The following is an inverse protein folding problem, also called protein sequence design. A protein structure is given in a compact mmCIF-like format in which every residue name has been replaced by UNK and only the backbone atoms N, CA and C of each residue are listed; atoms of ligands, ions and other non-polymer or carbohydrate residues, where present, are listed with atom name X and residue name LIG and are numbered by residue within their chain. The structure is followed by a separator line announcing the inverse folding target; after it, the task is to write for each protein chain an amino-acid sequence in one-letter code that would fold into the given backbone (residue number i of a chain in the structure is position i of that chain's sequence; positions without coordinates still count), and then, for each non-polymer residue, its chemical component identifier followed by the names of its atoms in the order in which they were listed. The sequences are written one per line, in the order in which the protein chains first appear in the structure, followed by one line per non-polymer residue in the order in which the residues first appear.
data_IF_754888878524
#
_entry.id   IF_754888878524
#
_cell.length_a   1.000
_cell.length_b   1.000
_cell.length_c   1.000
_cell.angle_alpha   90.00
_cell.angle_beta   90.00
_cell.angle_gamma   90.00
#
_symmetry.space_group_name_H-M   'P 1'
#
loop_
_entity.id
_entity.type
_entity.pdbx_description
1 polymer ?
#
# COMPACT_ATOMS: atom_id res chain seq x y z
N UNK A 1 -20.77 3.10 16.03
CA UNK A 1 -20.62 4.35 15.54
C UNK A 1 -19.17 4.59 15.76
N UNK A 2 -18.16 5.06 14.38
CA UNK A 2 -16.68 4.89 14.17
C UNK A 2 -16.72 6.32 14.62
N UNK A 3 -15.49 6.68 15.04
CA UNK A 3 -15.13 8.25 15.72
C UNK A 3 -13.65 8.37 15.01
N UNK A 4 -13.32 9.39 13.92
CA UNK A 4 -12.36 9.68 13.62
C UNK A 4 -11.38 11.32 14.01
N UNK A 5 -10.22 11.08 15.15
CA UNK A 5 -9.49 12.06 15.21
C UNK A 5 -8.70 12.81 14.49
N UNK A 6 -8.66 13.84 14.38
CA UNK A 6 -8.31 14.60 12.81
C UNK A 6 -7.21 15.84 13.50
N UNK A 7 -5.99 15.39 13.13
CA UNK A 7 -4.94 16.32 14.18
C UNK A 7 -3.80 17.05 13.10
N UNK A 8 -3.55 18.43 12.77
CA UNK A 8 -3.07 19.32 11.88
C UNK A 8 -3.32 20.06 12.48
N UNK A 9 -2.09 20.91 12.57
CA UNK A 9 -1.74 22.47 12.81
C UNK A 9 -2.34 23.64 11.84
N UNK A 10 -2.35 23.40 10.51
CA UNK A 10 -2.92 24.26 9.68
C UNK A 10 -3.90 24.03 9.25
N UNK A 11 -4.96 25.25 9.43
CA UNK A 11 -6.37 25.03 9.40
C UNK A 11 -6.32 25.02 8.29
N UNK A 12 -6.36 25.47 6.95
CA UNK A 12 -7.00 25.56 5.95
C UNK A 12 -6.32 23.87 5.23
N UNK A 13 -5.51 23.11 5.66
CA UNK A 13 -5.17 21.73 5.36
C UNK A 13 -6.49 20.92 6.33
N UNK A 14 -6.43 21.31 7.65
CA UNK A 14 -7.89 20.68 8.52
C UNK A 14 -9.29 20.83 7.62
N UNK A 15 -9.09 21.80 7.24
CA UNK A 15 -10.68 21.83 6.59
C UNK A 15 -11.09 21.38 5.75
N UNK A 16 -9.70 21.39 4.89
CA UNK A 16 -9.97 20.31 3.29
C UNK A 16 -9.81 18.84 3.56
N UNK A 17 -9.19 18.15 4.32
CA UNK A 17 -9.23 16.92 5.05
C UNK A 17 -10.52 16.96 5.67
N UNK A 18 -11.45 17.32 6.59
CA UNK A 18 -12.45 17.20 7.03
C UNK A 18 -13.31 16.87 5.87
N UNK A 19 -13.63 18.27 5.13
CA UNK A 19 -14.47 18.55 3.79
C UNK A 19 -14.42 16.77 3.10
N UNK A 20 -13.02 16.67 3.04
CA UNK A 20 -12.75 15.32 1.84
C UNK A 20 -13.63 13.47 2.75
N UNK A 21 -13.03 14.22 4.05
CA UNK A 21 -13.92 13.09 4.86
C UNK A 21 -15.64 12.91 4.95
N UNK A 22 -15.69 13.82 5.13
CA UNK A 22 -17.18 14.19 4.90
C UNK A 22 -18.21 13.67 3.86
N UNK A 23 -17.17 13.71 2.64
CA UNK A 23 -17.59 13.28 1.00
C UNK A 23 -17.06 11.92 0.82
N UNK A 24 -16.56 11.36 1.77
CA UNK A 24 -16.07 9.81 1.89
C UNK A 24 -17.23 8.86 1.31
N UNK A 25 -18.29 9.09 1.89
CA UNK A 25 -19.47 8.29 1.77
C UNK A 25 -18.97 6.73 2.95
N UNK A 26 -18.44 7.56 3.35
CA UNK A 26 -17.75 6.36 5.05
C UNK A 26 -18.55 6.47 5.44
N UNK A 27 -18.88 5.67 6.41
CA UNK A 27 -20.14 5.44 7.90
C UNK A 27 -19.51 5.99 9.03
N UNK A 28 -18.47 7.05 9.54
CA UNK A 28 -18.02 7.58 10.38
C UNK A 28 -19.38 8.60 11.09
N UNK A 29 -19.37 8.36 12.39
CA UNK A 29 -20.55 9.06 13.05
C UNK A 29 -20.00 10.93 14.01
N UNK A 30 -18.57 10.86 13.80
CA UNK A 30 -18.35 11.97 14.75
C UNK A 30 -16.74 11.90 14.30
N UNK A 31 -16.30 13.08 13.62
CA UNK A 31 -14.69 13.63 13.20
C UNK A 31 -14.57 14.93 14.82
N UNK A 32 -13.78 14.67 14.86
CA UNK A 32 -12.94 15.66 16.35
C UNK A 32 -11.60 16.20 15.42
N UNK A 33 -11.56 17.67 15.78
CA UNK A 33 -10.36 18.30 15.20
C UNK A 33 -9.64 18.40 16.39
N UNK A 34 -8.07 18.29 16.35
CA UNK A 34 -7.04 18.88 16.44
C UNK A 34 -6.26 19.38 16.38
N UNK A 35 -5.17 20.47 17.16
CA UNK A 35 -3.78 21.06 16.46
C UNK A 35 -2.16 20.73 16.36
N UNK A 36 -2.50 19.64 17.53
CA UNK A 36 -1.34 18.78 17.80
C UNK A 36 -1.86 17.89 18.70
N UNK A 37 -0.33 16.90 18.75
CA UNK A 37 -0.48 15.82 19.34
C UNK A 37 -0.55 16.14 21.08
N UNK A 38 -0.47 16.75 21.54
CA UNK A 38 -0.73 17.33 23.02
C UNK A 38 -2.21 17.39 23.03
N UNK A 39 -3.15 18.12 22.36
CA UNK A 39 -4.70 18.11 22.27
C UNK A 39 -5.25 16.69 21.86
N UNK A 40 -4.84 16.20 21.14
CA UNK A 40 -5.09 14.86 20.50
C UNK A 40 -5.05 13.43 22.19
N UNK A 41 -4.01 13.68 22.73
CA UNK A 41 -3.99 13.00 23.93
C UNK A 41 -5.13 13.11 25.11
N UNK A 42 -5.52 14.16 24.94
CA UNK A 42 -6.64 14.81 25.89
C UNK A 42 -7.94 14.14 25.15
N UNK A 43 -8.26 14.14 24.52
CA UNK A 43 -9.44 13.67 24.14
C UNK A 43 -9.18 11.91 23.80
N UNK A 44 -8.05 11.16 23.56
CA UNK A 44 -7.74 9.86 23.16
C UNK A 44 -8.07 9.33 24.72
N UNK A 45 -7.49 10.11 26.00
CA UNK A 45 -7.80 9.58 27.81
C UNK A 45 -9.36 9.72 27.87
N UNK A 46 -9.86 10.57 27.16
CA UNK A 46 -11.39 10.37 27.98
C UNK A 46 -12.03 10.11 26.87
N UNK A 47 -12.03 9.77 25.24
CA UNK A 47 -13.12 8.96 24.37
C UNK A 47 -12.11 8.43 23.77
N UNK A 48 -12.61 7.23 23.32
CA UNK A 48 -12.41 5.99 22.01
C UNK A 48 -12.71 6.51 20.98
N UNK A 49 -11.33 6.06 19.86
CA UNK A 49 -11.49 6.55 18.61
C UNK A 49 -11.15 5.33 17.98
N UNK A 50 -11.35 5.19 16.87
CA UNK A 50 -11.86 4.18 15.89
C UNK A 50 -10.78 4.63 15.08
N UNK A 51 -10.03 5.58 14.71
CA UNK A 51 -9.07 5.76 13.29
C UNK A 51 -8.64 7.76 14.29
N UNK A 52 -7.42 7.56 13.73
CA UNK A 52 -6.35 8.86 14.28
C UNK A 52 -5.94 9.32 12.51
N UNK A 53 -6.35 10.58 12.36
CA UNK A 53 -5.75 10.53 10.76
C UNK A 53 -4.37 12.29 11.24
N UNK A 54 -3.30 11.52 11.40
CA UNK A 54 -2.29 12.86 12.46
C UNK A 54 -1.37 13.15 11.32
N UNK A 55 -0.96 14.79 11.18
CA UNK A 55 0.17 15.20 10.35
C UNK A 55 1.13 14.72 11.34
N UNK A 56 2.40 14.38 10.83
CA UNK A 56 3.69 14.14 11.19
C UNK A 56 4.38 15.53 12.33
N UNK A 57 4.32 16.43 11.30
CA UNK A 57 5.45 17.76 11.94
C UNK A 57 4.38 18.63 12.46
N UNK A 58 4.15 18.86 13.78
CA UNK A 58 3.36 19.97 14.10
C UNK A 58 4.11 20.38 15.42
N UNK A 59 3.43 21.84 15.91
CA UNK A 59 4.45 22.04 17.16
C UNK A 59 3.77 21.40 18.27
N UNK A 60 4.46 21.31 19.60
CA UNK A 60 4.43 21.25 20.71
C UNK A 60 4.33 19.32 21.37
N UNK A 61 3.55 18.43 20.12
CA UNK A 61 3.92 17.34 20.05
C UNK A 61 3.51 17.07 18.39
N UNK A 62 4.17 16.31 17.65
CA UNK A 62 4.44 15.88 16.30
C UNK A 62 3.33 14.05 16.24
N UNK A 63 2.87 14.19 15.47
CA UNK A 63 2.61 12.47 14.87
C UNK A 63 3.38 11.65 15.77
N UNK A 64 4.56 11.34 15.19
CA UNK A 64 5.46 10.43 15.61
C UNK A 64 5.11 10.32 16.94
N UNK A 65 5.06 11.60 17.91
CA UNK A 65 5.16 11.21 19.61
C UNK A 65 3.87 11.07 20.07
N UNK A 66 2.39 11.36 19.13
CA UNK A 66 1.69 10.90 19.56
C UNK A 66 1.34 9.66 19.06
N UNK A 67 2.33 8.66 18.26
CA UNK A 67 2.00 7.61 17.88
C UNK A 67 2.52 6.64 18.82
N UNK A 68 3.58 6.69 19.47
CA UNK A 68 4.23 6.50 20.28
C UNK A 68 3.30 6.23 21.40
N UNK A 69 2.70 7.75 22.04
CA UNK A 69 2.09 7.94 23.12
C UNK A 69 0.80 6.94 23.15
N UNK A 70 0.02 6.97 21.94
CA UNK A 70 -0.98 5.45 21.89
C UNK A 70 -0.55 3.93 22.17
N UNK A 71 0.33 3.66 21.51
CA UNK A 71 1.60 2.54 21.91
C UNK A 71 1.92 2.21 23.00
N UNK A 72 1.91 3.12 24.24
CA UNK A 72 2.31 3.15 25.61
C UNK A 72 1.69 3.32 26.47
N UNK A 73 0.39 3.87 26.05
CA UNK A 73 -0.91 4.22 27.05
C UNK A 73 -1.97 3.47 26.72
N UNK A 74 -2.06 3.16 25.21
CA UNK A 74 -3.79 2.33 25.24
C UNK A 74 -3.19 1.04 24.77
N UNK A 75 -4.51 -0.09 25.42
CA UNK A 75 -4.51 -1.50 25.28
C UNK A 75 -4.64 -1.67 23.89
N UNK A 76 -3.88 -2.86 23.13
CA UNK A 76 -3.61 -3.11 22.01
C UNK A 76 -5.68 -3.19 21.51
N UNK A 77 -6.40 -3.63 21.62
CA UNK A 77 -7.66 -3.65 21.59
C UNK A 77 -8.68 -1.97 21.49
N UNK A 78 -7.98 -1.28 22.25
CA UNK A 78 -8.91 -0.20 22.32
C UNK A 78 -7.92 0.69 21.50
N UNK A 79 -6.54 0.60 20.66
CA UNK A 79 -5.88 1.55 20.01
C UNK A 79 -6.60 1.93 18.91
N UNK A 80 -7.01 2.60 18.24
CA UNK A 80 -7.35 3.40 16.54
C UNK A 80 -6.54 2.82 15.94
N UNK A 81 -6.80 3.00 15.05
CA UNK A 81 -6.32 2.75 13.30
C UNK A 81 -5.37 4.01 13.15
N UNK A 82 -4.22 4.68 12.94
CA UNK A 82 -2.85 5.29 12.59
C UNK A 82 -2.55 5.54 11.42
N UNK A 83 -3.43 6.67 10.85
CA UNK A 83 -2.46 7.19 9.21
C UNK A 83 -1.81 8.61 9.55
N UNK A 84 -0.92 8.51 8.87
CA UNK A 84 -0.04 9.41 8.75
C UNK A 84 -0.21 10.51 7.68
N UNK A 85 -0.39 12.03 7.76
CA UNK A 85 0.04 12.79 6.78
C UNK A 85 1.12 13.61 6.83
N UNK A 86 1.95 13.81 5.69
CA UNK A 86 3.51 14.25 5.54
C UNK A 86 3.29 15.29 4.23
N UNK A 87 4.00 16.17 4.51
CA UNK A 87 4.45 17.20 3.54
C UNK A 87 5.39 16.88 2.90
N UNK A 88 6.20 15.78 3.11
CA UNK A 88 7.58 15.12 2.22
C UNK A 88 7.61 13.84 2.44
N UNK A 89 8.37 13.12 1.69
CA UNK A 89 8.69 11.60 1.23
C UNK A 89 9.83 11.87 2.47
N UNK A 90 9.46 12.44 3.52
CA UNK A 90 10.53 12.56 4.36
C UNK A 90 11.10 10.68 5.05
N UNK A 91 11.38 9.35 4.41
CA UNK A 91 11.76 8.01 4.98
C UNK A 91 12.15 8.02 6.36
N UNK A 92 12.63 9.02 7.23
CA UNK A 92 13.03 8.66 8.42
C UNK A 92 11.90 8.67 9.28
N UNK A 93 10.78 9.55 9.01
CA UNK A 93 9.77 9.95 9.54
C UNK A 93 8.24 9.13 9.02
N UNK A 94 8.46 8.32 7.64
CA UNK A 94 7.89 7.10 7.49
C UNK A 94 7.68 5.95 8.64
N UNK A 95 9.66 5.73 8.73
CA UNK A 95 10.30 4.39 8.94
C UNK A 95 9.73 4.81 10.62
N UNK A 96 9.50 5.78 11.35
CA UNK A 96 9.43 6.17 12.57
C UNK A 96 7.76 5.71 12.79
N UNK A 97 7.28 6.18 12.23
CA UNK A 97 5.80 5.80 11.96
C UNK A 97 5.34 4.35 11.62
N UNK A 98 6.08 3.83 10.92
CA UNK A 98 5.80 2.46 10.96
C UNK A 98 5.92 1.44 12.09
N UNK A 99 6.94 1.77 13.08
CA UNK A 99 7.13 1.25 14.50
C UNK A 99 6.12 1.06 15.10
N UNK A 100 5.46 2.18 15.24
CA UNK A 100 3.90 2.04 15.98
C UNK A 100 2.76 1.61 14.78
N UNK A 101 2.98 0.73 14.21
CA UNK A 101 1.66 0.42 13.84
C UNK A 101 0.61 1.09 12.63
N UNK A 102 1.29 2.52 11.70
CA UNK A 102 0.54 2.61 11.29
C UNK A 102 0.22 2.64 10.23
N UNK A 103 -1.23 2.23 10.00
CA UNK A 103 -2.06 1.61 8.95
C UNK A 103 -1.42 2.17 7.83
N UNK A 104 -1.53 3.39 7.30
CA UNK A 104 -0.75 3.85 6.01
C UNK A 104 -0.36 5.15 6.46
N UNK A 105 -0.06 6.01 5.33
CA UNK A 105 0.20 7.36 5.05
C UNK A 105 -0.25 8.01 4.08
N UNK A 106 -0.55 8.88 4.12
CA UNK A 106 -0.90 10.44 2.82
C UNK A 106 0.18 11.33 2.43
N UNK A 107 0.33 11.83 1.56
CA UNK A 107 1.42 12.91 0.76
C UNK A 107 0.94 13.65 1.39
N UNK A 108 0.73 15.16 1.12
CA UNK A 108 0.34 16.05 1.30
C UNK A 108 0.95 16.64 -0.14
N UNK A 109 -0.08 17.76 -1.18
CA UNK A 109 -1.37 18.00 -0.87
C UNK A 109 -2.22 16.20 -0.83
N UNK A 110 -2.96 16.10 0.16
CA UNK A 110 -4.07 15.13 0.52
C UNK A 110 -4.53 15.28 -1.12
N UNK A 111 -4.84 13.44 -1.72
CA UNK A 111 -5.64 13.37 -2.52
C UNK A 111 -6.74 12.98 -2.22
N UNK A 112 -7.93 13.64 -3.20
CA UNK A 112 -9.52 12.64 -2.33
C UNK A 112 -9.62 11.19 -2.63
N UNK A 113 -9.23 11.13 -4.04
CA UNK A 113 -9.21 9.23 -4.11
C UNK A 113 -8.23 8.45 -3.01
N UNK A 114 -7.21 8.82 -2.80
CA UNK A 114 -6.28 8.18 -2.03
C UNK A 114 -6.91 8.49 -0.72
N UNK A 115 -7.07 9.16 0.13
CA UNK A 115 -7.94 9.56 1.44
C UNK A 115 -9.17 8.56 1.29
N UNK A 116 -10.33 8.46 0.18
CA UNK A 116 -11.27 7.72 0.21
C UNK A 116 -10.75 6.00 0.50
N UNK A 117 -9.97 5.90 0.08
CA UNK A 117 -9.52 3.86 -0.40
C UNK A 117 -8.96 4.02 0.93
N UNK A 118 -8.54 4.82 1.69
CA UNK A 118 -7.74 4.43 2.93
C UNK A 118 -8.65 4.44 4.07
N UNK A 119 -10.01 5.39 4.32
CA UNK A 119 -10.96 5.72 4.75
C UNK A 119 -11.92 3.73 4.72
N UNK A 120 -12.51 3.70 3.28
CA UNK A 120 -12.80 2.08 3.50
C UNK A 120 -11.95 1.17 3.68
N UNK A 121 -10.32 1.17 3.29
CA UNK A 121 -9.96 0.19 4.25
C UNK A 121 -10.07 0.04 5.65
N UNK A 122 -9.94 1.11 6.52
CA UNK A 122 -10.31 1.39 7.74
C UNK A 122 -11.45 0.58 8.21
N UNK A 123 -12.59 0.65 7.18
CA UNK A 123 -13.73 0.70 8.09
C UNK A 123 -14.30 -0.99 7.72
N UNK A 124 -13.09 -1.05 6.74
CA UNK A 124 -13.39 -2.74 6.51
C UNK A 124 -12.84 -3.44 7.65
N UNK A 125 -11.17 -2.89 7.86
CA UNK A 125 -10.09 -3.51 9.43
C UNK A 125 -11.27 -3.55 10.64
N UNK A 126 -11.90 -2.29 10.96
CA UNK A 126 -12.52 -2.04 11.65
C UNK A 126 -13.89 -2.75 12.31
N UNK A 127 -14.43 -3.17 10.98
CA UNK A 127 -15.97 -4.00 10.76
C UNK A 127 -15.28 -5.19 11.10
N UNK A 128 -14.27 -6.28 10.89
CA UNK A 128 -13.63 -7.35 10.92
C UNK A 128 -12.82 -7.41 12.64
N UNK A 129 -12.30 -6.20 13.77
CA UNK A 129 -12.13 -6.17 14.57
C UNK A 129 -13.67 -6.26 15.53
N UNK A 130 -14.62 -5.73 15.06
CA UNK A 130 -16.12 -6.02 16.01
C UNK A 130 -16.55 -7.30 15.68
N UNK A 131 -16.67 -8.01 14.95
CA UNK A 131 -17.04 -9.49 14.96
C UNK A 131 -16.55 -10.29 15.66
N UNK A 132 -15.22 -10.88 15.97
CA UNK A 132 -14.48 -11.10 17.15
C UNK A 132 -14.95 -11.36 18.02
N UNK A 133 -16.15 -12.23 18.69
CA UNK A 133 -16.31 -12.52 19.88
C UNK A 133 -15.25 -13.67 20.42
N UNK A 134 -14.32 -13.51 21.53
CA UNK A 134 -13.48 -14.15 22.23
C UNK A 134 -14.23 -15.42 22.63
N UNK A 135 -13.88 -16.45 21.36
CA UNK A 135 -12.90 -17.86 21.32
C UNK A 135 -12.51 -18.30 20.26
N UNK A 136 -11.42 -18.54 20.21
CA UNK A 136 -10.89 -19.18 20.02
C UNK A 136 -9.32 -19.32 20.20
N UNK A 137 -8.41 -19.89 20.60
CA UNK A 137 -7.13 -20.66 20.96
C UNK A 137 -6.50 -20.59 19.76
N UNK A 138 -5.27 -20.31 19.72
CA UNK A 138 -3.82 -20.41 19.20
C UNK A 138 -3.87 -20.99 18.13
N UNK A 139 -3.98 -20.90 17.11
CA UNK A 139 -3.85 -21.03 15.36
C UNK A 139 -2.88 -20.25 14.93
N UNK A 140 -1.56 -20.43 14.60
CA UNK A 140 -0.85 -19.51 13.61
C UNK A 140 -1.17 -19.82 11.74
N UNK A 141 -2.27 -19.13 11.44
CA UNK A 141 -2.31 -18.79 10.23
C UNK A 141 -2.52 -17.35 10.08
N UNK A 142 -1.39 -16.78 9.00
CA UNK A 142 -1.28 -15.73 8.99
C UNK A 142 -2.24 -15.43 7.91
N UNK A 143 -3.68 -15.24 8.50
CA UNK A 143 -4.60 -14.57 7.40
C UNK A 143 -3.47 -12.59 6.60
N UNK A 144 -3.92 -12.68 5.22
CA UNK A 144 -3.22 -11.33 5.18
C UNK A 144 -4.60 -10.25 5.66
N UNK A 145 -3.99 -9.70 6.83
CA UNK A 145 -4.79 -8.93 7.41
C UNK A 145 -5.25 -7.95 6.09
N UNK A 146 -6.26 -6.88 6.29
CA UNK A 146 -6.78 -6.07 5.60
C UNK A 146 -6.07 -5.16 5.17
N UNK A 147 -5.36 -4.55 5.78
CA UNK A 147 -3.94 -3.70 5.51
C UNK A 147 -3.16 -4.10 4.97
N UNK A 148 -2.45 -5.67 4.93
CA UNK A 148 -1.55 -6.53 4.37
C UNK A 148 -2.33 -5.96 2.71
N UNK A 149 -3.74 -6.87 2.92
CA UNK A 149 -4.32 -6.77 1.34
C UNK A 149 -3.96 -5.83 0.32
N UNK A 150 -4.21 -4.54 1.16
CA UNK A 150 -4.30 -3.04 0.65
C UNK A 150 -2.51 -2.69 0.03
N UNK A 151 -1.89 -3.11 1.29
CA UNK A 151 -0.49 -2.88 0.53
C UNK A 151 0.10 -3.81 -0.29
N UNK A 152 -0.32 -5.06 -0.67
CA UNK A 152 -0.30 -5.92 -1.52
C UNK A 152 -0.62 -5.55 -3.13
N UNK A 153 -1.84 -5.19 -3.00
CA UNK A 153 -2.73 -4.52 -4.25
C UNK A 153 -1.78 -3.74 -4.88
N UNK A 154 -1.79 -2.56 -3.95
CA UNK A 154 -1.14 -1.22 -4.39
C UNK A 154 0.90 -1.69 -5.07
N UNK A 155 1.25 -2.85 -4.48
CA UNK A 155 2.50 -3.31 -4.78
C UNK A 155 2.41 -3.66 -6.00
N UNK A 156 1.21 -4.89 -6.24
CA UNK A 156 0.58 -5.36 -7.54
C UNK A 156 0.50 -4.36 -8.77
N UNK A 157 0.13 -3.31 -8.52
CA UNK A 157 -0.23 -2.23 -9.48
C UNK A 157 0.76 -1.51 -9.78
N UNK A 158 1.81 -0.91 -8.88
CA UNK A 158 2.99 -0.39 -9.07
C UNK A 158 4.18 -1.20 -10.01
N UNK A 159 4.00 -2.69 -9.91
CA UNK A 159 5.24 -3.97 -10.02
C UNK A 159 3.99 -3.42 -11.80
N UNK A 160 2.98 -3.46 -11.96
CA UNK A 160 2.30 -3.17 -13.49
C UNK A 160 2.42 -2.45 -14.28
N UNK A 161 2.60 -1.00 -13.98
CA UNK A 161 2.71 0.60 -13.55
C UNK A 161 4.33 0.44 -14.30
N UNK A 162 5.32 -0.38 -13.62
CA UNK A 162 7.20 -0.02 -13.92
C UNK A 162 7.76 -1.44 -14.29
N UNK A 163 6.95 -2.33 -14.91
CA UNK A 163 8.01 -3.40 -15.21
C UNK A 163 8.71 -3.07 -16.10
N UNK A 164 9.05 -2.34 -16.73
CA UNK A 164 9.90 -1.97 -17.62
C UNK A 164 10.79 -1.46 -17.21
N UNK A 165 11.33 -0.83 -16.30
CA UNK A 165 12.69 -0.31 -15.38
C UNK A 165 13.06 -1.67 -14.44
N UNK A 166 14.56 -1.25 -14.08
CA UNK A 166 15.13 -2.18 -13.48
C UNK A 166 14.59 -1.80 -11.47
N UNK A 167 13.69 -2.68 -11.66
CA UNK A 167 12.51 -2.71 -10.08
C UNK A 167 12.62 -3.80 -9.69
N UNK A 168 13.19 -4.07 -8.05
CA UNK A 168 13.33 -5.10 -7.20
C UNK A 168 12.65 -5.16 -6.24
N UNK A 169 12.77 -6.10 -5.08
CA UNK A 169 11.68 -6.22 -4.31
C UNK A 169 11.97 -5.26 -2.79
N UNK A 170 13.72 -4.44 -2.84
CA UNK A 170 13.16 -3.80 -1.85
C UNK A 170 13.05 -2.26 -2.38
N UNK A 171 13.13 -1.99 -3.82
CA UNK A 171 12.06 -0.84 -4.01
C UNK A 171 10.83 -0.98 -3.82
N UNK A 172 10.01 -2.42 -4.42
CA UNK A 172 8.85 -2.17 -3.74
C UNK A 172 8.41 -2.33 -2.50
N UNK A 173 9.02 -3.12 -1.70
CA UNK A 173 8.81 -2.94 -0.16
C UNK A 173 8.49 -1.86 0.36
N UNK A 174 9.41 -1.07 0.50
CA UNK A 174 9.59 0.40 0.27
C UNK A 174 8.40 1.16 0.19
N UNK A 175 8.13 1.10 -1.17
CA UNK A 175 7.06 1.72 -1.79
C UNK A 175 5.71 1.74 -0.86
N UNK A 176 5.19 0.07 -0.90
CA UNK A 176 4.38 -0.11 0.06
C UNK A 176 4.53 -0.43 2.07
N UNK A 177 5.84 0.42 2.02
CA UNK A 177 6.28 1.15 3.48
C UNK A 177 5.85 -0.66 3.89
N UNK A 178 6.71 -1.58 3.93
CA UNK A 178 6.99 -2.61 4.68
C UNK A 178 8.46 -2.98 4.40
N UNK A 179 8.87 -3.94 5.66
CA UNK A 179 10.39 -4.84 5.49
C UNK A 179 10.06 -5.66 4.83
N UNK A 180 11.32 -5.63 4.09
CA UNK A 180 11.36 -6.95 3.16
C UNK A 180 11.41 -8.27 3.50
N UNK A 181 11.66 -8.78 4.90
CA UNK A 181 11.14 -10.20 4.77
C UNK A 181 9.41 -10.30 4.87
N UNK A 182 8.73 -9.20 5.32
CA UNK A 182 7.71 -9.38 5.60
C UNK A 182 6.70 -9.62 4.15
N UNK A 183 7.37 -8.30 3.23
CA UNK A 183 6.84 -8.37 1.89
C UNK A 183 7.19 -9.26 1.54
N UNK A 184 8.26 -9.86 1.57
CA UNK A 184 8.23 -11.29 0.65
C UNK A 184 7.13 -12.66 1.13
N UNK A 185 6.79 -12.64 2.35
CA UNK A 185 5.99 -13.58 2.60
C UNK A 185 4.57 -13.31 2.51
N UNK A 186 4.18 -11.78 2.84
CA UNK A 186 2.60 -11.58 2.44
C UNK A 186 2.78 -11.33 0.97
N UNK A 187 3.21 -11.08 -0.17
CA UNK A 187 3.40 -11.01 -1.39
C UNK A 187 3.16 -12.19 -2.33
N UNK A 188 4.03 -13.20 -1.44
CA UNK A 188 3.93 -14.99 -2.01
C UNK A 188 2.59 -15.02 -1.42
N UNK A 189 1.72 -15.29 -0.07
CA UNK A 189 0.68 -15.16 -0.22
C UNK A 189 -0.55 -14.88 -0.86
N UNK A 190 -0.07 -13.26 -1.33
CA UNK A 190 -1.44 -13.15 -2.04
C UNK A 190 -1.47 -13.13 -3.30
N UNK A 191 0.19 -13.12 -3.85
CA UNK A 191 0.19 -13.71 -5.39
C UNK A 191 0.20 -14.84 -6.30
N UNK A 192 0.13 -15.96 -4.77
CA UNK A 192 0.85 -16.96 -4.83
C UNK A 192 1.77 -17.33 -5.69
N UNK A 193 2.73 -16.58 -5.69
CA UNK A 193 4.09 -16.55 -6.14
C UNK A 193 5.04 -15.57 -5.28
N UNK A 194 6.23 -16.35 -5.55
CA UNK A 194 7.37 -14.91 -5.07
C UNK A 194 7.40 -13.85 -6.14
N UNK A 195 8.28 -12.44 -5.52
CA UNK A 195 7.94 -11.35 -6.50
C UNK A 195 8.70 -11.58 -7.71
N UNK A 196 9.77 -11.86 -8.07
CA UNK A 196 10.68 -12.32 -8.78
C UNK A 196 10.48 -13.55 -10.29
N UNK A 197 9.40 -14.00 -9.81
CA UNK A 197 8.49 -15.15 -10.27
C UNK A 197 7.30 -14.29 -10.94
N UNK A 198 6.57 -13.29 -9.98
CA UNK A 198 5.61 -12.64 -10.50
C UNK A 198 5.90 -11.70 -11.48
N UNK A 199 6.89 -10.82 -11.33
CA UNK A 199 7.79 -9.81 -12.43
C UNK A 199 8.05 -10.44 -13.84
N UNK A 200 8.85 -11.61 -13.49
CA UNK A 200 9.20 -12.25 -14.94
C UNK A 200 7.97 -12.13 -15.58
N UNK A 201 6.72 -13.28 -14.83
CA UNK A 201 5.71 -13.62 -15.61
C UNK A 201 4.82 -12.76 -16.80
N UNK A 202 5.01 -11.77 -15.68
CA UNK A 202 4.05 -10.17 -16.26
C UNK A 202 5.00 -9.66 -17.61
N UNK A 203 6.14 -9.51 -17.48
CA UNK A 203 7.23 -8.98 -18.04
C UNK A 203 6.92 -10.17 -19.91
N UNK A 204 7.10 -11.15 -19.60
CA UNK A 204 6.93 -12.16 -20.54
C UNK A 204 5.29 -11.83 -21.03
N UNK A 205 4.19 -11.83 -20.18
CA UNK A 205 2.53 -11.80 -20.87
C UNK A 205 2.74 -10.51 -21.56
N UNK A 206 3.56 -9.04 -21.17
CA UNK A 206 3.55 -7.92 -21.50
C UNK A 206 4.50 -7.89 -23.33
N UNK A 207 5.21 -9.00 -23.17
CA UNK A 207 5.63 -9.19 -24.71
C UNK A 207 5.47 -9.70 -25.60
N UNK A 208 4.26 -10.65 -25.60
CA UNK A 208 3.63 -11.40 -25.92
C UNK A 208 2.27 -10.17 -27.05
N UNK A 209 1.68 -9.40 -26.14
CA UNK A 209 1.39 -8.08 -26.85
C UNK A 209 2.14 -7.33 -27.74
N UNK A 210 3.40 -7.12 -27.57
CA UNK A 210 4.67 -6.16 -28.53
C UNK A 210 4.83 -7.13 -29.76
N UNK A 211 5.00 -8.54 -29.68
CA UNK A 211 5.22 -9.13 -30.66
C UNK A 211 4.06 -9.80 -31.20
N UNK A 212 2.78 -9.24 -30.61
CA UNK A 212 1.47 -9.71 -31.96
C UNK A 212 1.54 -8.68 -32.68
N UNK A 213 1.52 -7.22 -32.13
CA UNK A 213 0.84 -5.99 -32.30
C UNK A 213 1.72 -4.79 -33.34
N UNK A 214 3.39 -5.68 -32.95
CA UNK A 214 4.03 -4.51 -33.67
C UNK A 214 4.88 -5.21 -34.72
N UNK A 215 6.10 -4.64 -34.98
CA UNK A 215 7.09 -5.42 -36.09
C UNK A 215 8.59 -5.01 -35.52
N UNK A 216 8.51 -4.22 -34.29
CA UNK A 216 9.94 -3.99 -33.82
C UNK A 216 10.63 -5.06 -33.10
N UNK A 217 12.05 -5.21 -33.33
CA UNK A 217 13.01 -5.89 -32.92
C UNK A 217 12.98 -6.90 -31.44
N UNK A 218 12.88 -8.16 -31.73
CA UNK A 218 13.38 -9.03 -30.52
C UNK A 218 14.08 -7.82 -29.28
N UNK A 219 15.20 -7.81 -29.59
CA UNK A 219 16.29 -6.83 -29.04
C UNK A 219 15.23 -5.28 -28.16
N UNK A 220 14.75 -4.78 -29.07
CA UNK A 220 13.76 -3.48 -28.28
C UNK A 220 12.63 -4.19 -27.27
N UNK A 221 12.00 -5.30 -28.10
CA UNK A 221 11.17 -5.58 -27.30
C UNK A 221 11.16 -6.40 -25.43
N UNK A 222 12.69 -7.20 -25.52
CA UNK A 222 13.30 -7.22 -24.30
C UNK A 222 13.39 -6.18 -23.35
N UNK A 223 14.04 -4.79 -24.53
CA UNK A 223 14.47 -3.34 -23.37
C UNK A 223 13.06 -3.08 -22.81
N UNK A 224 12.36 -3.14 -23.81
CA UNK A 224 10.44 -2.62 -23.46
C UNK A 224 10.40 -2.85 -22.13
N UNK A 225 10.36 -4.51 -22.01
CA UNK A 225 9.93 -5.34 -21.23
C UNK A 225 10.62 -5.48 -19.65
N UNK A 226 12.06 -4.66 -19.66
CA UNK A 226 13.00 -4.48 -18.91
C UNK A 226 13.98 -5.66 -18.90
N UNK A 227 14.14 -6.47 -19.91
CA UNK A 227 15.27 -7.00 -19.76
C UNK A 227 16.58 -6.15 -20.34
N UNK A 228 17.60 -6.35 -19.26
CA UNK A 228 19.01 -5.72 -20.13
C UNK A 228 19.55 -6.90 -21.13
N UNK A 229 19.33 -7.50 -21.16
CA UNK A 229 19.80 -8.61 -22.44
C UNK A 229 19.03 -9.42 -23.02
N UNK A 230 18.87 -9.52 -24.26
CA UNK A 230 18.15 -10.44 -25.29
C UNK A 230 17.97 -11.72 -25.66
N UNK A 231 19.54 -12.02 -25.01
CA UNK A 231 19.41 -13.55 -24.39
C UNK A 231 18.56 -14.53 -23.43
N UNK A 232 18.94 -13.60 -22.36
CA UNK A 232 18.29 -13.64 -21.26
C UNK A 232 16.65 -13.77 -21.13
N UNK A 233 16.23 -12.60 -21.96
CA UNK A 233 15.11 -12.98 -22.46
C UNK A 233 14.44 -13.80 -23.14
N UNK A 234 14.75 -14.14 -24.40
CA UNK A 234 14.66 -15.29 -25.37
C UNK A 234 14.51 -16.62 -24.22
N UNK A 235 15.07 -16.86 -24.07
CA UNK A 235 15.48 -18.14 -22.42
C UNK A 235 14.28 -18.02 -21.84
N UNK A 236 14.05 -17.16 -20.68
CA UNK A 236 13.23 -16.85 -19.75
C UNK A 236 11.91 -17.00 -20.98
N UNK A 237 11.36 -16.47 -22.05
CA UNK A 237 10.26 -16.49 -22.81
C UNK A 237 9.85 -17.96 -22.79
N UNK A 238 11.35 -18.99 -23.74
CA UNK A 238 10.86 -20.29 -23.96
C UNK A 238 10.93 -20.92 -22.62
N UNK A 239 11.02 -20.37 -21.15
CA UNK A 239 10.62 -21.54 -20.80
C UNK A 239 9.50 -20.75 -20.06
N UNK A 240 8.81 -19.75 -20.33
CA UNK A 240 7.38 -19.86 -19.91
C UNK A 240 6.18 -20.10 -20.87
N UNK A 241 6.49 -20.42 -21.95
CA UNK A 241 5.57 -20.13 -23.37
C UNK A 241 6.24 -21.32 -24.08
N UNK A 242 7.43 -22.34 -23.72
CA UNK A 242 8.22 -23.34 -24.81
C UNK A 242 8.30 -22.88 -26.24
N UNK A 243 8.20 -21.56 -26.58
CA UNK A 243 8.28 -21.13 -28.06
C UNK A 243 9.58 -19.97 -27.78
N UNK A 244 10.40 -19.70 -28.79
CA UNK A 244 11.43 -19.16 -28.75
C UNK A 244 10.40 -17.54 -29.12
N UNK A 245 10.89 -16.01 -28.89
CA UNK A 245 10.33 -15.11 -28.89
C UNK A 245 10.03 -14.96 -30.94
N UNK A 246 10.52 -15.41 -31.74
CA UNK A 246 10.55 -15.06 -33.10
C UNK A 246 9.40 -16.23 -33.31
N UNK A 247 9.93 -17.99 -33.33
CA UNK A 247 8.78 -18.75 -33.26
C UNK A 247 7.26 -18.41 -33.09
N UNK A 248 7.37 -17.86 -31.59
CA UNK A 248 5.83 -17.15 -31.19
C UNK A 248 5.45 -16.26 -31.92
N UNK A 249 5.81 -15.60 -32.53
CA UNK A 249 5.53 -14.02 -33.55
C UNK A 249 5.12 -14.69 -34.64
N UNK A 250 6.04 -15.47 -35.47
CA UNK A 250 5.60 -16.42 -36.85
C UNK A 250 3.89 -17.02 -36.59
N UNK A 251 4.26 -17.77 -35.26
CA UNK A 251 2.63 -18.94 -34.97
C UNK A 251 1.63 -17.72 -34.94
N UNK A 252 1.73 -16.66 -34.71
CA UNK A 252 0.64 -15.65 -33.63
C UNK A 252 0.37 -15.29 -35.19
N UNK A 253 1.48 -14.69 -36.61
CA UNK A 253 1.40 -14.12 -37.24
C UNK A 253 0.33 -14.76 -37.72
N UNK A 254 0.50 -16.51 -38.03
CA UNK A 254 0.06 -17.09 -39.37
C UNK A 254 -2.00 -17.50 -38.58
N UNK A 255 -1.98 -17.38 -37.20
CA UNK A 255 -3.12 -17.14 -36.68
C UNK A 255 -4.17 -16.07 -37.07
N UNK A 256 -3.68 -14.91 -37.82
CA UNK A 256 -4.26 -13.86 -37.80
C UNK A 256 -4.53 -13.80 -39.51
N UNK A 257 -4.29 -14.46 -40.58
CA UNK A 257 -4.74 -14.57 -41.94
C UNK A 257 -5.81 -15.93 -41.80
#
# INVERSE_FOLDING_TARGET
MRRILLVEDEKMIRYGIYVMIENSGVPYSEITECRNGKDAVEYLKNTRYDLVLTDIKMPIMGGLELSRWICDNLDAEERPLIVAISGYAEFEYVKGMMKFQSMDYLLKPVDREELGKILWNAEEILRKRGVESPDMGNSGDTEVTGVNRYKMQRAVDYIRQNYGKPIDMAEVSNYVSMNYSMFSTTFKEFTGENFSSYLRKLRIEKSKKFLLNTDISILEISQKVGFEDARRFAKVFKEETGLTPTASRDKMMAEKK
#
